data_IF_054738557522
#
_entry.id   IF_054738557522
#
_cell.length_a   1.000
_cell.length_b   1.000
_cell.length_c   1.000
_cell.angle_alpha   90.00
_cell.angle_beta   90.00
_cell.angle_gamma   90.00
#
_symmetry.space_group_name_H-M   'P 1'
#
loop_
_entity.id
_entity.type
_entity.pdbx_description
1 polymer ?
#
# COMPACT_ATOMS: atom_id res chain seq x y z
N UNK A 1 67.72 17.04 6.29
CA UNK A 1 66.38 17.07 5.40
C UNK A 1 65.50 15.87 5.29
N UNK A 2 65.87 14.56 6.25
CA UNK A 2 65.17 13.22 5.87
C UNK A 2 64.72 12.73 7.10
N UNK A 3 64.22 13.37 7.86
CA UNK A 3 63.22 13.01 9.11
C UNK A 3 62.24 14.01 9.23
N UNK A 4 62.10 15.31 8.67
CA UNK A 4 60.56 15.53 8.65
C UNK A 4 59.33 14.98 7.60
N UNK A 5 59.79 14.03 6.72
CA UNK A 5 58.98 13.29 5.79
C UNK A 5 58.37 12.16 6.37
N UNK A 6 58.72 11.89 7.34
CA UNK A 6 58.10 10.87 8.00
C UNK A 6 57.04 11.00 8.88
N UNK A 7 56.27 11.85 9.44
CA UNK A 7 55.27 12.69 10.43
C UNK A 7 54.32 12.93 9.48
N UNK A 8 54.63 13.36 8.47
CA UNK A 8 53.40 14.33 7.30
C UNK A 8 52.83 13.05 6.70
N UNK A 9 53.23 11.76 6.35
CA UNK A 9 52.46 10.57 6.15
C UNK A 9 51.72 9.94 7.55
N UNK A 10 51.89 9.84 8.66
CA UNK A 10 51.51 9.15 9.33
C UNK A 10 49.89 9.87 9.58
N UNK A 11 49.77 11.48 9.68
CA UNK A 11 48.88 12.52 10.00
C UNK A 11 47.80 12.28 8.56
N UNK A 12 48.39 11.51 6.88
CA UNK A 12 47.10 11.44 6.77
C UNK A 12 46.49 10.13 6.52
N UNK A 13 47.32 9.01 7.59
CA UNK A 13 46.50 7.80 7.57
C UNK A 13 45.73 7.94 8.83
N UNK A 14 45.53 8.86 9.34
CA UNK A 14 44.83 9.03 10.56
C UNK A 14 43.49 9.56 10.39
N UNK A 15 43.46 10.85 9.20
CA UNK A 15 41.99 11.39 9.08
C UNK A 15 41.44 10.44 7.70
N UNK A 16 41.79 9.45 7.20
CA UNK A 16 41.17 8.01 6.22
C UNK A 16 39.99 7.40 7.20
N UNK A 17 40.32 7.33 8.45
CA UNK A 17 39.68 6.29 8.98
C UNK A 17 38.15 6.88 9.78
N UNK A 18 38.11 8.23 9.72
CA UNK A 18 36.48 8.89 10.24
C UNK A 18 35.88 8.98 9.32
N UNK A 19 35.85 8.55 8.02
CA UNK A 19 34.88 8.60 6.69
C UNK A 19 33.92 7.73 6.58
N UNK A 20 34.02 6.36 7.64
CA UNK A 20 33.25 5.12 7.72
C UNK A 20 32.05 5.24 8.22
N UNK A 21 32.19 6.09 9.07
CA UNK A 21 30.82 6.39 10.27
C UNK A 21 29.67 7.25 9.97
N UNK A 22 29.02 6.99 8.75
CA UNK A 22 28.11 7.76 8.58
C UNK A 22 26.66 6.77 9.33
N UNK A 23 25.42 7.59 10.00
CA UNK A 23 24.64 6.47 10.69
C UNK A 23 24.26 5.75 9.45
N UNK A 24 24.63 4.51 9.73
CA UNK A 24 23.97 3.16 9.19
C UNK A 24 22.44 3.93 8.64
N UNK A 25 22.19 3.67 7.39
CA UNK A 25 20.54 4.79 6.94
C UNK A 25 20.03 3.57 7.22
N UNK A 26 18.32 3.89 8.29
CA UNK A 26 18.10 2.59 8.67
C UNK A 26 17.12 1.88 7.41
N UNK A 27 17.31 1.05 6.70
CA UNK A 27 16.60 -0.10 5.93
C UNK A 27 14.87 -0.16 6.37
N UNK A 28 14.56 -0.81 7.60
CA UNK A 28 13.21 -0.79 8.32
C UNK A 28 12.17 0.18 8.98
N UNK A 29 11.37 0.42 8.60
CA UNK A 29 10.03 1.35 9.35
C UNK A 29 9.64 0.50 10.40
N UNK A 30 9.88 0.81 11.92
CA UNK A 30 9.00 -0.30 12.65
C UNK A 30 7.93 0.93 13.35
N UNK A 31 6.47 -0.05 12.56
CA UNK A 31 5.12 0.88 13.31
C UNK A 31 4.13 -0.19 14.58
N UNK A 32 4.54 0.64 15.68
CA UNK A 32 3.85 -0.29 16.77
C UNK A 32 2.63 -0.06 16.74
N UNK A 33 1.53 -0.51 16.89
CA UNK A 33 -0.08 -0.72 16.27
C UNK A 33 -0.57 -1.32 17.78
N UNK A 34 -1.90 -1.33 18.23
CA UNK A 34 -2.90 -2.12 19.03
C UNK A 34 -3.50 -2.76 18.41
N UNK A 35 -3.24 -3.20 17.51
CA UNK A 35 -3.27 -4.47 16.57
C UNK A 35 -2.38 -5.21 15.30
N UNK A 36 -3.17 -6.23 15.11
CA UNK A 36 -2.87 -6.99 14.18
C UNK A 36 -3.48 -6.92 12.94
N UNK A 37 -3.29 -7.47 11.68
CA UNK A 37 -4.08 -7.63 10.56
C UNK A 37 -5.17 -8.96 10.69
N UNK A 38 -6.45 -9.04 10.79
CA UNK A 38 -7.26 -9.86 11.06
C UNK A 38 -7.21 -10.47 9.79
N UNK A 39 -7.50 -10.19 8.54
CA UNK A 39 -7.51 -10.88 6.97
C UNK A 39 -6.28 -10.05 6.59
N UNK A 40 -6.22 -10.56 5.29
CA UNK A 40 -4.99 -10.38 4.11
C UNK A 40 -6.01 -10.12 2.90
N UNK A 41 -7.45 -10.20 3.06
CA UNK A 41 -8.74 -9.88 1.98
C UNK A 41 -9.22 -8.48 2.48
N UNK A 42 -8.84 -7.62 1.01
CA UNK A 42 -8.97 -6.24 1.34
C UNK A 42 -10.26 -5.89 1.40
N UNK A 43 -11.37 -6.95 0.87
CA UNK A 43 -12.73 -6.75 0.69
C UNK A 43 -13.60 -7.14 1.45
N UNK A 44 -13.20 -8.06 2.95
CA UNK A 44 -14.01 -8.74 4.20
C UNK A 44 -13.76 -8.01 5.16
N UNK A 45 -12.87 -6.97 5.42
CA UNK A 45 -12.71 -6.23 7.08
C UNK A 45 -13.13 -5.20 7.21
N UNK A 46 -13.46 -4.18 7.91
CA UNK A 46 -13.85 -2.61 7.58
C UNK A 46 -13.18 -2.74 9.47
N UNK A 47 -11.91 -3.07 9.46
CA UNK A 47 -11.41 -2.98 10.91
C UNK A 47 -10.06 -2.00 10.78
N UNK A 48 -10.06 -0.92 11.27
CA UNK A 48 -8.55 -0.28 11.41
C UNK A 48 -7.59 -0.08 10.96
N UNK A 49 -6.83 -0.67 11.91
CA UNK A 49 -5.65 -1.70 11.72
C UNK A 49 -5.35 -2.24 10.70
N UNK A 50 -6.28 -3.42 10.04
CA UNK A 50 -6.16 -4.48 9.05
C UNK A 50 -6.75 -3.23 7.61
N UNK A 51 -7.00 -2.35 8.01
CA UNK A 51 -7.56 -1.48 6.39
C UNK A 51 -6.12 -0.49 6.33
N UNK A 52 -5.59 0.09 7.61
CA UNK A 52 -4.09 0.67 7.03
C UNK A 52 -3.19 -0.36 6.93
N UNK A 53 -2.46 -1.54 7.53
CA UNK A 53 -1.71 -2.31 7.04
C UNK A 53 -2.18 -2.30 5.33
N UNK A 54 -3.38 -3.00 5.08
CA UNK A 54 -3.74 -3.73 3.72
C UNK A 54 -3.42 -2.13 2.57
N UNK A 55 -3.74 -0.93 3.04
CA UNK A 55 -3.27 0.35 2.47
C UNK A 55 -2.04 0.81 1.55
N UNK A 56 -1.06 -0.44 2.02
CA UNK A 56 0.23 -0.68 1.85
C UNK A 56 0.48 -1.33 0.90
N UNK A 57 -0.21 -2.79 1.01
CA UNK A 57 -0.26 -4.07 -0.31
C UNK A 57 -1.09 -3.90 -1.26
N UNK A 58 -2.35 -2.88 -1.32
CA UNK A 58 -3.18 -2.84 -2.51
C UNK A 58 -3.85 -1.38 -2.67
N UNK A 59 -4.10 -1.34 -3.69
CA UNK A 59 -4.42 0.24 -4.45
C UNK A 59 -6.04 -0.30 -4.90
N UNK A 60 -6.85 1.22 -5.09
CA UNK A 60 -7.78 1.41 -5.84
C UNK A 60 -7.59 1.48 -7.19
N UNK A 61 -8.87 1.89 -8.45
CA UNK A 61 -8.43 2.75 -9.22
C UNK A 61 -8.35 4.13 -9.48
N UNK A 62 -8.83 4.77 -8.05
CA UNK A 62 -8.33 5.99 -7.82
C UNK A 62 -8.35 5.80 -6.05
N UNK A 63 -7.96 7.59 -5.18
CA UNK A 63 -7.25 7.15 -3.71
C UNK A 63 -8.18 8.26 -3.35
N UNK A 64 -8.07 8.92 -2.16
CA UNK A 64 -8.24 9.85 -1.15
C UNK A 64 -7.14 10.35 -1.17
N UNK A 65 -6.87 12.03 -1.25
CA UNK A 65 -5.68 12.69 -0.18
C UNK A 65 -6.31 13.20 1.00
N UNK A 66 -5.49 13.41 1.40
CA UNK A 66 -5.55 14.27 2.90
C UNK A 66 -6.80 15.25 3.25
N UNK A 67 -7.09 15.74 2.24
CA UNK A 67 -8.20 16.94 2.03
C UNK A 67 -9.47 15.84 1.46
N UNK A 68 -9.30 14.79 1.65
CA UNK A 68 -10.55 13.82 1.27
C UNK A 68 -10.95 13.98 -0.45
N UNK A 69 -10.12 14.50 -1.49
CA UNK A 69 -10.41 14.69 -2.68
C UNK A 69 -9.62 12.94 -3.45
N UNK A 70 -10.61 13.12 -4.47
CA UNK A 70 -10.23 12.08 -4.69
C UNK A 70 -9.18 12.34 -6.00
N UNK A 71 -7.93 11.52 -6.07
CA UNK A 71 -6.94 11.07 -7.13
C UNK A 71 -6.63 10.13 -7.68
N UNK A 72 -5.93 10.42 -8.58
CA UNK A 72 -5.29 9.48 -9.41
C UNK A 72 -4.35 7.73 -8.47
N UNK A 73 -4.85 7.01 -9.03
CA UNK A 73 -3.94 5.99 -8.73
C UNK A 73 -3.79 4.74 -9.32
N UNK A 74 -4.18 3.47 -9.85
CA UNK A 74 -4.19 2.92 -10.91
C UNK A 74 -4.59 3.09 -12.25
N UNK A 75 -5.62 3.89 -12.33
CA UNK A 75 -6.41 4.55 -13.18
C UNK A 75 -5.62 6.19 -13.25
N UNK A 76 -5.00 6.57 -14.49
CA UNK A 76 -4.32 7.85 -14.70
C UNK A 76 -5.51 8.89 -14.43
N UNK A 77 -6.56 8.57 -14.92
CA UNK A 77 -7.58 9.88 -15.23
C UNK A 77 -9.16 8.71 -15.68
N UNK A 78 -10.26 9.58 -15.41
CA UNK A 78 -11.20 8.84 -15.78
C UNK A 78 -12.32 9.96 -16.37
N UNK A 79 -13.03 9.50 -17.48
CA UNK A 79 -14.36 10.90 -17.35
C UNK A 79 -15.61 9.83 -17.32
N UNK A 80 -16.78 10.57 -17.58
CA UNK A 80 -18.54 10.24 -17.46
C UNK A 80 -18.99 10.60 -19.12
N UNK A 81 -18.56 9.50 -19.90
CA UNK A 81 -19.51 9.67 -21.10
C UNK A 81 -21.03 9.96 -21.22
N UNK A 82 -21.65 9.11 -20.06
CA UNK A 82 -22.91 9.48 -19.81
C UNK A 82 -23.03 9.77 -17.89
N UNK A 83 -24.56 10.18 -17.96
CA UNK A 83 -24.82 10.69 -16.55
C UNK A 83 -24.88 9.26 -15.42
N UNK A 84 -24.73 8.33 -15.82
CA UNK A 84 -24.99 6.82 -15.29
C UNK A 84 -23.72 5.79 -15.19
N UNK A 85 -22.21 6.82 -16.10
CA UNK A 85 -21.29 5.47 -16.45
C UNK A 85 -20.13 6.33 -16.09
N UNK A 86 -18.95 5.74 -15.74
CA UNK A 86 -16.99 6.02 -14.69
C UNK A 86 -16.74 5.21 -15.89
N UNK A 87 -15.97 5.97 -16.86
CA UNK A 87 -14.73 5.33 -17.68
C UNK A 87 -13.58 5.22 -17.27
N UNK A 88 -12.36 4.65 -16.72
CA UNK A 88 -11.12 4.36 -15.91
C UNK A 88 -10.41 4.30 -17.42
N UNK A 89 -9.35 4.78 -17.20
CA UNK A 89 -8.04 4.75 -17.86
C UNK A 89 -6.81 4.12 -17.19
N UNK A 90 -6.71 3.24 -17.01
CA UNK A 90 -5.31 2.55 -16.25
C UNK A 90 -3.80 2.75 -16.61
N UNK A 91 -3.14 2.95 -15.91
CA UNK A 91 -1.97 2.60 -16.08
C UNK A 91 -1.02 1.89 -17.28
N UNK A 92 -0.14 1.91 -18.17
CA UNK A 92 0.50 0.70 -18.62
C UNK A 92 1.37 0.21 -17.64
N UNK A 93 1.89 1.19 -17.16
CA UNK A 93 3.05 0.56 -16.21
C UNK A 93 2.86 -0.42 -14.72
N UNK A 94 1.55 -0.01 -14.44
CA UNK A 94 0.67 -0.97 -13.30
C UNK A 94 1.54 -2.56 -13.47
N UNK A 95 1.55 -2.63 -12.34
CA UNK A 95 2.36 -4.26 -12.03
C UNK A 95 1.69 -4.68 -10.47
N UNK A 96 1.26 -6.17 -10.36
CA UNK A 96 0.89 -6.62 -9.35
C UNK A 96 2.59 -6.86 -8.86
N UNK A 97 2.47 -7.34 -7.45
CA UNK A 97 3.85 -7.42 -7.12
C UNK A 97 4.18 -8.85 -6.96
N UNK A 98 3.71 -9.98 -8.24
CA UNK A 98 4.50 -10.76 -8.95
C UNK A 98 4.80 -10.30 -10.63
N UNK A 99 5.21 -9.08 -10.87
CA UNK A 99 5.43 -8.53 -11.92
C UNK A 99 4.59 -8.52 -13.05
N UNK A 100 3.37 -9.24 -12.85
CA UNK A 100 2.42 -9.36 -14.32
C UNK A 100 1.68 -7.76 -14.23
N UNK A 101 1.43 -7.22 -15.51
CA UNK A 101 0.68 -6.01 -15.71
C UNK A 101 -0.76 -6.13 -15.43
N UNK A 102 -1.18 -4.81 -14.43
CA UNK A 102 -2.45 -4.41 -14.10
C UNK A 102 -3.46 -4.75 -15.50
N UNK A 103 -4.54 -5.47 -15.75
CA UNK A 103 -5.77 -5.12 -16.90
C UNK A 103 -6.98 -5.19 -16.67
N UNK A 104 -7.38 -4.42 -17.49
CA UNK A 104 -9.06 -4.04 -17.10
C UNK A 104 -9.52 -4.91 -16.70
N UNK A 105 -9.18 -6.21 -17.06
CA UNK A 105 -10.14 -7.55 -16.78
C UNK A 105 -9.74 -7.89 -15.26
N UNK A 106 -8.59 -7.83 -14.35
CA UNK A 106 -8.60 -7.43 -12.53
C UNK A 106 -9.40 -6.67 -12.06
N UNK A 107 -9.23 -5.54 -12.82
CA UNK A 107 -10.06 -4.47 -12.28
C UNK A 107 -11.74 -4.92 -12.32
N UNK A 108 -12.23 -5.38 -13.39
CA UNK A 108 -13.49 -6.32 -13.29
C UNK A 108 -13.86 -7.55 -12.64
N UNK A 109 -12.70 -8.14 -12.24
CA UNK A 109 -13.05 -9.18 -11.48
C UNK A 109 -12.92 -9.14 -10.13
N UNK A 110 -12.05 -7.71 -9.82
CA UNK A 110 -11.88 -6.81 -8.22
C UNK A 110 -13.35 -6.35 -7.91
N UNK A 111 -14.35 -5.78 -8.99
CA UNK A 111 -15.47 -4.47 -8.49
C UNK A 111 -16.62 -5.79 -8.95
N UNK A 112 -16.28 -6.87 -9.23
CA UNK A 112 -17.13 -7.93 -9.10
C UNK A 112 -17.82 -8.17 -7.85
N UNK A 113 -16.17 -8.89 -7.80
CA UNK A 113 -15.92 -9.43 -6.47
C UNK A 113 -16.13 -8.45 -4.99
N UNK A 114 -15.98 -7.21 -4.82
CA UNK A 114 -16.51 -6.55 -4.26
C UNK A 114 -18.03 -6.08 -4.00
N UNK A 115 -18.96 -6.47 -4.97
CA UNK A 115 -20.45 -6.68 -5.08
C UNK A 115 -20.59 -7.75 -4.50
N UNK A 116 -20.05 -8.40 -5.00
CA UNK A 116 -20.85 -10.13 -5.32
C UNK A 116 -20.66 -11.25 -3.83
N UNK A 117 -19.26 -11.19 -3.59
CA UNK A 117 -18.47 -11.64 -2.37
C UNK A 117 -19.47 -12.09 -1.38
N UNK A 118 -19.87 -12.79 -0.42
CA UNK A 118 -21.00 -13.06 0.42
C UNK A 118 -20.34 -12.32 1.77
N UNK A 119 -19.20 -12.59 2.08
CA UNK A 119 -18.26 -11.82 3.31
C UNK A 119 -18.05 -9.84 2.76
N UNK A 120 -18.20 -9.76 1.97
CA UNK A 120 -17.89 -8.05 1.02
C UNK A 120 -18.63 -6.92 1.75
N UNK A 121 -17.79 -6.07 2.60
CA UNK A 121 -18.29 -5.39 3.41
C UNK A 121 -18.79 -4.24 2.15
N UNK A 122 -18.26 -4.27 1.25
CA UNK A 122 -19.10 -3.44 -0.16
C UNK A 122 -19.97 -3.99 -0.85
N UNK A 123 -20.49 -4.96 -0.97
CA UNK A 123 -21.57 -5.67 -1.47
C UNK A 123 -23.02 -4.90 -1.78
N UNK A 124 -23.35 -4.42 -0.44
CA UNK A 124 -24.36 -3.17 -0.06
C UNK A 124 -24.39 -2.01 -1.25
N UNK A 125 -23.33 -1.35 -0.87
CA UNK A 125 -22.99 0.49 -1.54
C UNK A 125 -22.76 -0.10 -3.43
N UNK A 126 -21.87 -1.49 -3.58
CA UNK A 126 -22.06 -1.65 -4.66
C UNK A 126 -23.19 -2.39 -5.57
N UNK A 127 -24.06 -2.64 -5.07
CA UNK A 127 -25.24 -3.03 -5.82
C UNK A 127 -26.21 -2.01 -6.20
N UNK A 128 -25.62 -0.90 -6.51
CA UNK A 128 -25.96 0.54 -7.74
C UNK A 128 -25.32 0.07 -8.53
N UNK A 129 -24.23 -0.74 -9.25
CA UNK A 129 -23.22 -0.88 -10.47
C UNK A 129 -24.30 -2.20 -10.60
N UNK A 130 -24.81 -2.05 -11.63
CA UNK A 130 -25.63 -2.81 -12.25
C UNK A 130 -24.52 -3.93 -13.54
N UNK A 131 -23.06 -2.92 -14.24
CA UNK A 131 -22.46 -3.44 -15.54
C UNK A 131 -21.01 -2.86 -15.19
N UNK A 132 -20.52 -3.44 -15.18
CA UNK A 132 -18.57 -3.43 -15.19
C UNK A 132 -17.45 -4.34 -16.50
N UNK A 133 -17.23 -3.50 -17.28
CA UNK A 133 -16.86 -3.71 -18.50
C UNK A 133 -15.55 -3.38 -19.01
N UNK A 134 -14.53 -4.32 -19.20
CA UNK A 134 -13.33 -4.11 -19.61
C UNK A 134 -13.77 -3.83 -21.15
N UNK A 135 -13.46 -2.33 -21.74
CA UNK A 135 -13.60 -2.53 -22.68
C UNK A 135 -12.66 -2.11 -23.69
N UNK A 136 -11.00 -1.91 -23.52
CA UNK A 136 -10.10 -3.07 -24.22
C UNK A 136 -9.32 -3.17 -22.66
N UNK A 137 -8.22 -3.85 -22.93
CA UNK A 137 -7.10 -4.07 -21.84
C UNK A 137 -6.66 -2.80 -20.88
N UNK A 138 -6.49 -1.90 -20.89
CA UNK A 138 -6.33 -0.71 -20.10
C UNK A 138 -7.72 0.53 -20.00
N UNK A 139 -8.77 -0.10 -20.17
CA UNK A 139 -10.18 0.93 -20.13
C UNK A 139 -11.37 0.24 -19.63
N UNK A 140 -11.40 0.18 -18.54
CA UNK A 140 -12.36 -0.14 -17.70
C UNK A 140 -13.98 0.84 -18.04
N UNK A 141 -14.82 0.82 -18.26
CA UNK A 141 -16.29 0.93 -17.80
C UNK A 141 -17.24 0.84 -16.52
N UNK A 142 -17.64 1.18 -16.01
CA UNK A 142 -18.72 1.13 -14.87
C UNK A 142 -19.98 2.26 -15.41
N UNK A 143 -21.21 0.94 -14.98
CA UNK A 143 -22.72 1.62 -15.17
C UNK A 143 -23.43 1.40 -14.22
N UNK A 144 -23.87 2.45 -13.40
CA UNK A 144 -24.85 2.58 -12.50
C UNK A 144 -26.19 2.43 -12.87
N UNK A 145 -27.34 2.01 -12.45
CA UNK A 145 -29.32 1.96 -12.60
C UNK A 145 -29.12 3.82 -12.66
N UNK A 146 -28.63 4.41 -12.09
CA UNK A 146 -28.98 5.68 -11.85
C UNK A 146 -27.72 6.60 -12.07
N UNK A 147 -27.58 7.86 -11.92
CA UNK A 147 -26.67 8.94 -11.98
C UNK A 147 -26.13 8.74 -10.24
N UNK A 148 -25.45 8.17 -10.30
CA UNK A 148 -24.07 8.19 -9.58
C UNK A 148 -23.01 8.80 -9.08
N UNK A 149 -23.24 10.43 -8.84
CA UNK A 149 -22.00 10.83 -8.51
C UNK A 149 -20.63 10.49 -7.18
N UNK A 150 -21.42 10.27 -6.23
CA UNK A 150 -20.78 9.60 -5.42
C UNK A 150 -20.30 8.50 -5.53
N UNK A 151 -20.34 7.48 -6.62
CA UNK A 151 -19.65 6.33 -6.79
C UNK A 151 -18.10 6.10 -7.06
N UNK A 152 -17.69 7.29 -7.30
CA UNK A 152 -16.06 7.42 -7.13
C UNK A 152 -15.43 7.47 -5.85
N UNK A 153 -15.98 7.63 -4.86
CA UNK A 153 -15.61 7.95 -3.65
C UNK A 153 -15.49 6.43 -2.88
N UNK A 154 -16.67 5.79 -3.45
CA UNK A 154 -16.84 4.14 -3.15
C UNK A 154 -15.36 3.56 -4.00
N UNK A 155 -15.52 3.87 -4.94
CA UNK A 155 -14.70 3.41 -6.17
C UNK A 155 -12.78 3.49 -5.32
N UNK A 156 -12.39 4.03 -4.68
CA UNK A 156 -11.40 4.85 -3.56
C UNK A 156 -11.27 3.81 -3.07
N UNK A 157 -12.22 3.31 -2.25
CA UNK A 157 -12.00 2.53 -1.17
C UNK A 157 -11.61 0.46 -1.50
N UNK A 158 -12.15 0.16 -2.72
CA UNK A 158 -12.04 -1.14 -3.45
C UNK A 158 -10.68 -1.11 -4.23
N UNK A 159 -10.11 -2.04 -3.39
CA UNK A 159 -8.70 -2.52 -3.90
C UNK A 159 -8.89 -3.09 -5.46
N UNK A 160 -7.84 -3.59 -5.85
CA UNK A 160 -7.68 -4.04 -6.93
C UNK A 160 -6.58 -5.36 -6.56
N UNK A 161 -6.85 -6.75 -7.27
CA UNK A 161 -6.41 -8.01 -7.17
C UNK A 161 -5.89 -8.37 -8.57
N UNK A 162 -5.84 -9.03 -8.58
CA UNK A 162 -5.33 -10.45 -10.01
C UNK A 162 -6.90 -10.89 -10.16
N UNK A 163 -7.27 -11.82 -11.04
CA UNK A 163 -7.84 -12.55 -11.37
C UNK A 163 -7.31 -13.60 -11.63
N UNK A 164 -8.09 -14.52 -10.46
CA UNK A 164 -7.65 -15.87 -9.99
C UNK A 164 -6.45 -15.61 -8.62
N UNK A 165 -6.87 -14.48 -7.90
CA UNK A 165 -6.22 -14.84 -6.66
C UNK A 165 -7.06 -14.56 -5.59
N UNK A 166 -6.94 -15.89 -4.90
CA UNK A 166 -8.28 -15.65 -3.87
C UNK A 166 -7.26 -15.22 -2.26
N UNK A 167 -7.36 -14.16 -1.92
CA UNK A 167 -6.84 -13.59 -0.75
C UNK A 167 -7.02 -14.83 0.52
N UNK A 168 -5.97 -15.35 1.22
CA UNK A 168 -6.59 -16.25 2.46
C UNK A 168 -5.09 -16.09 3.68
N UNK A 169 -4.07 -16.92 3.34
CA UNK A 169 -2.98 -16.59 4.01
C UNK A 169 -2.06 -15.80 3.26
N UNK A 170 -2.04 -15.37 2.52
CA UNK A 170 -1.11 -14.30 1.04
C UNK A 170 -1.91 -13.26 0.93
N UNK A 171 -1.55 -12.17 0.59
CA UNK A 171 -1.92 -11.02 -0.04
C UNK A 171 -0.94 -10.51 -1.48
N UNK A 172 -1.67 -10.69 -2.10
CA UNK A 172 -1.14 -9.94 -3.84
C UNK A 172 -1.96 -8.87 -4.68
N UNK A 173 -1.71 -7.56 -4.11
CA UNK A 173 -1.98 -6.27 -4.56
C UNK A 173 -1.04 -5.58 -5.37
N UNK A 174 -1.25 -4.44 -5.46
CA UNK A 174 -0.34 -3.33 -6.51
C UNK A 174 0.79 -2.26 -5.55
N UNK A 175 0.59 -2.32 -4.47
CA UNK A 175 0.88 -1.19 -3.87
C UNK A 175 2.48 -1.16 -3.69
N UNK A 176 2.90 -0.02 -2.68
CA UNK A 176 4.35 0.07 -2.71
C UNK A 176 5.06 -0.54 -1.98
N UNK A 177 4.58 -1.58 -1.35
CA UNK A 177 4.65 -3.15 -0.45
C UNK A 177 4.50 -4.11 -0.81
N UNK A 178 4.76 -5.24 -0.59
CA UNK A 178 4.43 -6.15 -0.80
C UNK A 178 4.57 -7.13 0.60
N UNK A 179 3.19 -8.09 1.06
CA UNK A 179 2.97 -8.49 2.11
C UNK A 179 4.58 -10.02 2.04
N UNK A 180 4.91 -10.17 3.39
CA UNK A 180 6.04 -11.18 3.40
C UNK A 180 5.46 -12.32 4.62
N UNK A 181 5.41 -11.87 5.60
CA UNK A 181 4.73 -13.22 6.76
C UNK A 181 4.18 -12.06 7.94
N UNK A 182 3.17 -13.07 8.54
CA UNK A 182 2.26 -12.31 9.57
C UNK A 182 3.96 -12.41 11.10
N UNK A 183 3.87 -11.60 11.58
CA UNK A 183 5.01 -11.19 12.83
C UNK A 183 3.87 -11.84 14.11
N UNK A 184 4.09 -11.64 15.11
CA UNK A 184 3.52 -12.58 16.66
C UNK A 184 2.51 -11.55 16.59
N UNK A 185 1.19 -11.88 17.30
CA UNK A 185 -0.02 -11.38 17.79
C UNK A 185 -0.69 -10.48 16.07
N UNK A 186 -0.37 -11.65 15.04
CA UNK A 186 -0.77 -11.20 14.04
C UNK A 186 -0.16 -9.68 13.64
N UNK A 187 1.00 -9.52 13.84
CA UNK A 187 1.79 -7.73 13.01
C UNK A 187 2.03 -8.89 11.95
N UNK A 188 2.47 -7.55 11.21
CA UNK A 188 2.56 -7.73 9.82
C UNK A 188 4.31 -7.85 8.78
N UNK A 189 5.20 -8.45 8.58
CA UNK A 189 6.14 -7.53 7.85
C UNK A 189 6.14 -7.55 6.27
N UNK A 190 6.14 -6.46 5.81
CA UNK A 190 5.90 -5.88 4.54
C UNK A 190 7.46 -5.60 3.63
N UNK A 191 7.80 -6.04 2.66
CA UNK A 191 8.76 -5.66 1.62
C UNK A 191 8.33 -4.75 0.65
N UNK A 192 9.24 -3.71 0.24
CA UNK A 192 9.15 -3.00 -0.80
C UNK A 192 9.00 -3.05 -1.99
N UNK A 193 8.16 -2.85 -3.01
CA UNK A 193 8.06 -3.41 -3.89
C UNK A 193 8.91 -2.83 -5.12
N UNK A 194 9.72 -3.31 -5.35
CA UNK A 194 10.82 -2.45 -6.48
C UNK A 194 10.83 -2.09 -8.20
N UNK A 195 8.88 -2.82 -8.44
CA UNK A 195 8.14 -2.35 -9.52
C UNK A 195 7.41 -1.81 -9.23
N UNK A 196 6.77 -1.17 -7.99
CA UNK A 196 6.13 -0.17 -7.58
C UNK A 196 5.75 0.57 -8.99
N UNK A 197 4.96 1.25 -9.55
CA UNK A 197 4.84 2.32 -10.22
C UNK A 197 4.87 3.60 -9.93
N UNK A 198 4.97 4.19 -8.77
CA UNK A 198 4.95 5.57 -7.97
C UNK A 198 5.92 5.43 -7.70
N UNK A 199 6.45 6.62 -6.60
CA UNK A 199 7.44 6.83 -5.90
C UNK A 199 7.92 5.82 -4.87
N UNK A 200 8.73 5.30 -4.86
CA UNK A 200 9.14 3.93 -4.04
C UNK A 200 9.55 4.76 -2.87
N UNK A 201 9.13 4.39 -1.30
CA UNK A 201 9.24 4.41 -0.04
C UNK A 201 10.74 3.85 0.15
N UNK A 202 11.05 5.13 1.30
CA UNK A 202 12.38 4.98 1.66
C UNK A 202 13.06 3.63 2.20
N UNK A 203 12.32 3.29 3.05
CA UNK A 203 12.46 2.31 3.47
C UNK A 203 12.18 0.68 2.90
N UNK A 204 12.90 -0.04 2.94
CA UNK A 204 12.87 -1.52 2.12
C UNK A 204 11.91 -2.60 2.92
N UNK A 205 11.92 -2.22 4.36
CA UNK A 205 10.84 -3.50 4.81
C UNK A 205 10.50 -2.37 5.96
N UNK A 206 8.81 -2.30 6.05
CA UNK A 206 7.84 -2.24 6.98
C UNK A 206 7.38 -3.31 7.95
N UNK A 207 7.36 -3.22 9.37
CA UNK A 207 7.18 -3.97 10.41
C UNK A 207 5.97 -3.22 10.75
N UNK A 208 4.57 -3.81 10.74
CA UNK A 208 3.69 -3.17 11.65
C UNK A 208 3.66 -4.35 12.90
N UNK A 209 4.22 -3.82 13.92
CA UNK A 209 3.86 -4.83 15.19
C UNK A 209 2.87 -4.46 15.82
N UNK A 210 2.07 -5.32 16.39
CA UNK A 210 0.96 -5.78 17.89
C UNK A 210 1.59 -5.78 18.87
N UNK A 211 1.56 -4.03 19.65
CA UNK A 211 1.97 -3.95 20.83
C UNK A 211 0.59 -3.31 21.20
N UNK A 212 -0.53 -4.08 22.05
CA UNK A 212 -1.95 -3.48 22.57
C UNK A 212 -1.41 -2.44 23.81
N UNK A 213 -0.49 -2.85 24.54
CA UNK A 213 0.21 -2.12 25.58
C UNK A 213 0.32 -0.41 25.06
N UNK A 214 -0.12 0.31 25.71
CA UNK A 214 -0.17 2.17 25.17
C UNK A 214 1.34 2.20 25.48
N UNK A 215 1.93 1.98 27.09
CA UNK A 215 3.20 2.16 27.53
C UNK A 215 4.31 1.88 27.04
N UNK A 216 4.15 0.25 26.62
CA UNK A 216 5.14 -0.36 25.93
C UNK A 216 5.35 0.09 24.22
N UNK A 217 4.43 0.75 23.88
CA UNK A 217 4.64 1.53 22.86
C UNK A 217 5.22 2.70 23.02
N UNK A 218 4.29 3.70 24.04
CA UNK A 218 5.68 4.60 24.11
C UNK A 218 6.98 4.15 24.69
N UNK A 219 7.18 3.53 25.11
CA UNK A 219 8.58 3.09 25.66
C UNK A 219 9.07 2.26 24.25
N UNK A 220 9.13 1.67 23.17
CA UNK A 220 9.43 1.14 22.41
C UNK A 220 9.99 2.30 21.14
N UNK A 221 8.95 3.77 21.24
CA UNK A 221 8.88 4.89 20.57
C UNK A 221 10.04 6.16 20.96
N UNK A 222 9.73 5.84 22.23
CA UNK A 222 11.54 6.73 23.13
C UNK A 222 12.59 5.66 22.88
N UNK A 223 12.30 4.65 23.30
CA UNK A 223 13.88 3.44 22.77
C UNK A 223 14.44 3.50 21.58
N UNK A 224 13.86 4.43 20.59
CA UNK A 224 13.95 3.88 18.93
C UNK A 224 13.80 2.86 18.52
N UNK A 225 13.34 1.51 19.01
CA UNK A 225 12.84 0.06 18.51
C UNK A 225 11.19 0.42 17.61
N UNK A 226 10.46 1.55 18.10
CA UNK A 226 9.41 1.64 17.10
C UNK A 226 9.85 2.98 16.32
N UNK A 227 9.70 3.30 15.31
CA UNK A 227 9.73 5.03 14.60
C UNK A 227 7.97 5.81 14.79
N UNK A 228 7.71 4.56 14.68
CA UNK A 228 5.40 5.42 14.47
C UNK A 228 4.94 4.69 16.05
N UNK A 229 4.48 5.41 16.30
CA UNK A 229 3.45 4.62 16.88
C UNK A 229 1.76 5.14 16.59
N UNK A 230 0.91 4.12 15.95
CA UNK A 230 0.34 4.32 15.34
C UNK A 230 -1.37 5.43 15.71
N UNK A 231 -1.32 5.35 17.06
CA UNK A 231 -2.43 6.22 17.77
C UNK A 231 -2.02 7.18 18.35
N UNK A 232 -0.83 7.34 18.91
CA UNK A 232 -0.10 8.78 19.06
C UNK A 232 -0.06 9.78 18.17
N UNK A 233 -1.71 10.37 17.42
CA UNK A 233 -1.24 11.45 16.77
C UNK A 233 -0.35 12.67 17.05
N UNK A 234 0.60 12.62 16.15
CA UNK A 234 0.87 14.42 16.11
C UNK A 234 0.07 15.40 15.45
#
# INVERSE_FOLDING_TARGET
MRESARYIAIAWLMFAALAGCGPGRRTVLVVAMNGGAVSLDPHTQDEFVTINILANVYEGLVGMDPNLRVVPMLAKGYDNPHSNAWRFHLRPEARFHDGRPVRAEDVVYSLKRAREHPRSIFAGDMSVVYRINALDSLTVEVRTDQPRPMLINLLAAVSIMPRNFEPGEAAMGTGPYRFVRFLERRGVALHRFEGYWGSRPHFVQAEFRCVPDDDERLRLLLSGEADVDALLGT
#
